data_IF_131014344350
#
_entry.id   IF_131014344350
#
_cell.length_a   1.000
_cell.length_b   1.000
_cell.length_c   1.000
_cell.angle_alpha   90.00
_cell.angle_beta   90.00
_cell.angle_gamma   90.00
#
_symmetry.space_group_name_H-M   'P 1'
#
loop_
_entity.id
_entity.type
_entity.pdbx_description
1 polymer ?
#
# COMPACT_ATOMS: atom_id res chain seq x y z
N UNK A 1 17.58 -4.07 -6.03
CA UNK A 1 18.11 -2.84 -5.79
C UNK A 1 16.49 -2.72 -5.33
N UNK A 2 16.44 -1.56 -4.48
CA UNK A 2 14.69 -1.44 -4.17
C UNK A 2 13.92 -0.85 -5.57
N UNK A 3 13.08 -0.91 -5.16
CA UNK A 3 12.18 -0.61 -6.42
C UNK A 3 12.22 1.24 -5.64
N UNK A 4 12.73 1.83 -7.25
CA UNK A 4 13.14 3.17 -7.58
C UNK A 4 11.12 4.01 -7.25
N UNK A 5 11.26 5.30 -7.05
CA UNK A 5 9.96 6.56 -7.11
C UNK A 5 9.19 6.08 -7.93
N UNK A 6 10.00 6.02 -9.55
CA UNK A 6 9.39 6.18 -10.64
C UNK A 6 8.71 4.64 -10.89
N UNK A 7 9.26 3.17 -10.69
CA UNK A 7 8.21 2.03 -10.54
C UNK A 7 7.05 2.06 -9.44
N UNK A 8 7.17 2.52 -8.58
CA UNK A 8 6.18 3.12 -7.29
C UNK A 8 4.99 3.93 -7.83
N UNK A 9 5.58 5.11 -8.84
CA UNK A 9 4.26 5.64 -9.71
C UNK A 9 4.24 4.74 -10.63
N UNK A 10 4.59 4.29 -11.24
CA UNK A 10 3.85 3.28 -12.27
C UNK A 10 2.94 2.21 -11.65
N UNK A 11 3.66 1.51 -10.94
CA UNK A 11 2.68 0.77 -10.30
C UNK A 11 1.47 1.67 -9.46
N UNK A 12 1.76 2.44 -9.18
CA UNK A 12 0.44 3.22 -8.63
C UNK A 12 -0.81 3.48 -9.63
N UNK A 13 -0.47 4.09 -10.83
CA UNK A 13 -0.73 4.23 -11.77
C UNK A 13 -1.52 2.60 -12.46
N UNK A 14 -0.84 1.98 -12.68
CA UNK A 14 -1.56 0.49 -12.69
C UNK A 14 -2.12 -0.16 -11.94
N UNK A 15 -2.15 0.28 -10.55
CA UNK A 15 -3.10 -0.52 -9.61
C UNK A 15 -4.66 0.20 -9.64
N UNK A 16 -4.66 1.41 -10.41
CA UNK A 16 -5.32 2.17 -10.57
C UNK A 16 -6.56 1.72 -11.90
N UNK A 17 -5.47 1.40 -12.89
CA UNK A 17 -6.21 0.56 -14.26
C UNK A 17 -6.67 -0.92 -13.99
N UNK A 18 -6.72 -1.66 -12.97
CA UNK A 18 -7.18 -2.60 -12.96
C UNK A 18 -8.56 -2.52 -13.51
N UNK A 19 -8.61 -3.99 -14.29
CA UNK A 19 -9.82 -4.14 -14.75
C UNK A 19 -11.10 -4.89 -13.38
N UNK A 20 -10.34 -5.25 -12.47
CA UNK A 20 -11.40 -5.54 -11.03
C UNK A 20 -10.98 -4.26 -10.33
N UNK A 21 -11.67 -4.47 -9.41
CA UNK A 21 -11.37 -3.80 -8.23
C UNK A 21 -10.42 -5.24 -6.82
N UNK A 22 -9.29 -4.71 -6.00
CA UNK A 22 -8.61 -5.92 -5.37
C UNK A 22 -9.82 -5.41 -3.87
N UNK A 23 -9.66 -6.59 -3.46
CA UNK A 23 -10.50 -7.11 -2.14
C UNK A 23 -10.08 -5.45 -1.45
N UNK A 24 -10.64 -5.75 -0.16
CA UNK A 24 -10.47 -4.72 1.05
C UNK A 24 -9.20 -4.81 1.85
N UNK A 25 -8.86 -6.44 1.91
CA UNK A 25 -7.72 -6.50 2.63
C UNK A 25 -6.84 -5.93 1.74
N UNK A 26 -6.49 -6.47 0.04
CA UNK A 26 -5.42 -5.83 -0.21
C UNK A 26 -5.48 -4.22 -0.89
N UNK A 27 -6.34 -3.88 -0.57
CA UNK A 27 -6.03 -1.80 -0.60
C UNK A 27 -5.78 -1.59 0.96
N UNK A 28 -6.21 -2.40 1.56
CA UNK A 28 -5.73 -1.82 3.32
C UNK A 28 -3.87 -2.24 3.07
N UNK A 29 -3.46 -3.35 2.16
CA UNK A 29 -1.95 -3.59 1.98
C UNK A 29 -1.14 -2.68 1.21
N UNK A 30 -1.22 -2.34 -0.14
CA UNK A 30 -1.31 -1.16 -0.72
C UNK A 30 -1.19 -0.20 0.01
N UNK A 31 -2.15 0.01 0.61
CA UNK A 31 -2.42 2.03 1.31
C UNK A 31 -1.30 1.86 2.26
N UNK A 32 -1.08 0.49 3.06
CA UNK A 32 -0.20 0.95 4.44
C UNK A 32 1.51 0.70 3.78
N UNK A 33 1.20 0.33 2.53
CA UNK A 33 3.32 -0.17 2.26
C UNK A 33 3.04 1.56 1.15
N UNK A 34 2.25 1.70 0.73
CA UNK A 34 2.33 3.07 0.27
C UNK A 34 2.45 4.48 1.08
N UNK A 35 2.18 4.19 2.10
CA UNK A 35 2.30 5.41 3.15
C UNK A 35 3.78 5.46 3.85
N UNK A 36 4.41 4.17 4.67
CA UNK A 36 5.50 3.63 4.53
C UNK A 36 6.91 4.08 3.53
N UNK A 37 6.25 3.97 1.92
CA UNK A 37 7.08 4.21 1.31
C UNK A 37 7.06 5.96 0.77
N UNK A 38 6.01 6.63 1.51
CA UNK A 38 5.97 7.73 1.06
C UNK A 38 7.10 8.61 2.68
N UNK A 39 7.42 7.95 3.80
CA UNK A 39 7.78 8.44 4.97
C UNK A 39 6.56 9.31 5.50
N UNK A 40 5.42 8.18 5.11
CA UNK A 40 4.15 9.70 6.36
C UNK A 40 4.43 9.10 7.78
N UNK A 41 3.82 10.34 8.46
CA UNK A 41 3.67 10.15 9.91
C UNK A 41 2.55 9.85 10.49
N UNK A 42 2.13 7.92 11.35
CA UNK A 42 1.40 7.07 11.32
C UNK A 42 0.25 7.77 12.50
N UNK A 43 1.02 8.93 13.17
CA UNK A 43 0.67 9.29 13.96
C UNK A 43 -0.36 10.83 14.01
N UNK A 44 -0.29 11.24 12.63
CA UNK A 44 -1.09 12.42 12.40
C UNK A 44 -2.25 11.94 12.16
N UNK A 45 -2.49 10.27 11.43
CA UNK A 45 -3.50 9.93 11.01
C UNK A 45 -4.43 9.20 12.24
N UNK A 46 -4.71 10.28 13.42
CA UNK A 46 -5.76 9.58 14.66
C UNK A 46 -7.13 9.26 13.70
N UNK A 47 -7.69 8.41 13.34
CA UNK A 47 -8.85 8.28 12.92
C UNK A 47 -9.63 8.10 14.03
N UNK A 48 -10.81 8.96 13.84
CA UNK A 48 -11.87 9.10 14.84
C UNK A 48 -12.23 7.80 15.53
N UNK A 49 -13.19 8.03 16.69
CA UNK A 49 -13.73 6.74 17.63
C UNK A 49 -14.56 5.61 16.68
N UNK A 50 -15.22 6.30 16.08
CA UNK A 50 -16.31 5.50 14.82
C UNK A 50 -16.01 5.11 13.72
N UNK A 51 -14.37 5.53 13.07
CA UNK A 51 -13.47 5.32 12.03
C UNK A 51 -13.12 3.80 12.26
N UNK A 52 -13.68 2.40 11.87
CA UNK A 52 -13.41 1.34 11.95
C UNK A 52 -12.52 0.69 10.95
N UNK A 53 -13.09 1.69 9.59
CA UNK A 53 -11.77 1.31 8.49
C UNK A 53 -10.55 1.93 8.54
N UNK A 54 -10.36 2.95 9.04
CA UNK A 54 -9.22 4.07 9.12
C UNK A 54 -8.54 3.56 10.52
N UNK A 55 -8.62 2.50 11.49
CA UNK A 55 -8.44 2.12 12.46
C UNK A 55 -7.33 0.77 11.84
N UNK A 56 -8.12 0.13 10.97
CA UNK A 56 -7.60 -0.93 10.10
C UNK A 56 -6.37 -0.76 9.02
N UNK A 57 -6.68 0.04 8.31
CA UNK A 57 -5.58 1.14 7.65
C UNK A 57 -4.67 1.11 8.35
N UNK A 58 -4.71 2.09 9.69
CA UNK A 58 -3.82 2.29 10.47
C UNK A 58 -3.06 1.23 11.04
N UNK A 59 -3.93 -0.02 11.53
CA UNK A 59 -3.48 -1.16 12.04
C UNK A 59 -2.32 -1.87 11.08
N UNK A 60 -3.16 -2.18 9.99
CA UNK A 60 -2.27 -2.68 8.65
C UNK A 60 -0.53 -1.54 9.04
N UNK A 61 -0.90 -0.28 8.67
CA UNK A 61 0.42 -0.01 8.48
C UNK A 61 1.12 0.35 9.87
N UNK A 62 0.93 0.42 10.77
CA UNK A 62 1.45 0.15 12.16
C UNK A 62 2.27 -1.02 12.17
N UNK A 63 1.68 -1.75 11.74
CA UNK A 63 2.38 -3.55 12.23
C UNK A 63 3.20 -3.49 11.12
N UNK A 64 3.25 -3.35 9.74
CA UNK A 64 4.62 -3.21 8.75
C UNK A 64 5.92 -2.09 9.27
N UNK A 65 5.42 -0.96 9.99
CA UNK A 65 6.68 -0.17 10.73
C UNK A 65 7.33 -0.79 11.52
N UNK A 66 5.92 -1.60 12.27
CA UNK A 66 6.83 -2.42 13.82
C UNK A 66 7.53 -3.63 13.39
N UNK A 67 7.30 -4.46 11.96
CA UNK A 67 8.13 -5.04 11.57
C UNK A 67 9.58 -4.89 10.62
N UNK A 68 9.62 -3.27 11.41
CA UNK A 68 10.60 -2.79 10.47
C UNK A 68 11.01 -2.13 9.64
N UNK A 69 9.87 -2.04 8.40
CA UNK A 69 9.79 -2.21 7.06
C UNK A 69 9.83 -1.10 6.76
N UNK A 70 11.03 -0.67 5.85
CA UNK A 70 11.86 0.72 5.32
C UNK A 70 11.11 1.02 4.33
N UNK A 71 11.18 2.28 3.75
CA UNK A 71 10.63 2.71 2.40
C UNK A 71 10.67 2.25 1.20
N UNK A 72 12.15 1.74 1.67
CA UNK A 72 12.87 1.14 0.23
C UNK A 72 11.85 -0.30 0.37
N UNK A 73 11.74 -1.23 1.29
CA UNK A 73 10.85 -2.31 1.33
C UNK A 73 9.69 -2.36 0.94
N UNK A 74 8.63 -1.16 1.43
CA UNK A 74 7.52 -0.80 1.27
C UNK A 74 7.37 -0.75 -0.10
N UNK A 75 7.94 -0.26 -0.98
CA UNK A 75 8.52 0.47 -2.61
C UNK A 75 8.18 -1.33 -3.29
N UNK A 76 9.08 -2.03 -2.67
CA UNK A 76 9.78 -3.07 -3.69
C UNK A 76 7.95 -4.33 -3.29
N UNK A 77 8.04 -4.51 -2.25
CA UNK A 77 6.69 -4.91 -1.89
C UNK A 77 4.92 -4.55 -3.07
N UNK A 78 5.45 -3.10 -2.78
CA UNK A 78 4.34 -2.48 -3.06
C UNK A 78 3.88 -2.62 -5.40
N UNK A 79 4.90 -2.74 -5.79
CA UNK A 79 5.61 -2.91 -6.97
C UNK A 79 4.98 -4.18 -7.05
N UNK A 80 5.43 -5.50 -6.70
CA UNK A 80 5.41 -6.76 -6.57
C UNK A 80 4.05 -6.82 -6.27
N UNK A 81 3.32 -6.78 -5.69
CA UNK A 81 1.42 -6.59 -5.19
C UNK A 81 0.79 -6.06 -6.07
N UNK A 82 1.28 -5.15 -6.47
CA UNK A 82 0.65 -4.72 -7.92
C UNK A 82 0.74 -5.36 -9.45
N UNK A 83 2.32 -5.85 -9.21
CA UNK A 83 2.19 -6.94 -10.30
C UNK A 83 1.52 -8.53 -10.13
N UNK A 84 1.06 -8.78 -9.10
CA UNK A 84 0.45 -9.58 -8.91
C UNK A 84 -0.80 -9.18 -9.44
N UNK A 85 -1.42 -8.50 -8.62
CA UNK A 85 -2.62 -7.93 -9.41
C UNK A 85 -3.13 -7.79 -10.72
N UNK A 86 -1.78 -6.85 -11.09
CA UNK A 86 -2.05 -7.21 -12.70
C UNK A 86 -2.82 -8.64 -13.36
N UNK A 87 -1.92 -9.52 -12.64
CA UNK A 87 -2.16 -11.04 -13.15
C UNK A 87 -2.99 -11.39 -12.90
N UNK A 88 -3.90 -10.99 -11.31
CA UNK A 88 -4.66 -11.65 -11.04
C UNK A 88 -5.90 -10.83 -11.35
N UNK A 89 -6.18 -10.15 -11.63
CA UNK A 89 -7.56 -8.90 -12.07
C UNK A 89 -7.39 -8.68 -13.18
N UNK A 90 -6.21 -8.81 -14.10
CA UNK A 90 -6.20 -7.67 -15.24
C UNK A 90 -5.98 -6.61 -15.25
N UNK A 91 -5.60 -5.69 -16.60
CA UNK A 91 -5.43 -4.22 -16.99
C UNK A 91 -6.72 -4.05 -17.84
N UNK A 92 -7.15 -3.00 -18.08
CA UNK A 92 -7.62 -2.59 -18.98
C UNK A 92 -7.13 -1.95 -20.47
#
# INVERSE_FOLDING_TARGET
>A
MPATEEQFKAAFSEVRNLAAQPTQDEQLDLYALAKIAQNEDIEQKKPGMFDIKGKTMRNHWQKKLDEGVTPEQARDQYVELVEKFKKTYGTK
#
